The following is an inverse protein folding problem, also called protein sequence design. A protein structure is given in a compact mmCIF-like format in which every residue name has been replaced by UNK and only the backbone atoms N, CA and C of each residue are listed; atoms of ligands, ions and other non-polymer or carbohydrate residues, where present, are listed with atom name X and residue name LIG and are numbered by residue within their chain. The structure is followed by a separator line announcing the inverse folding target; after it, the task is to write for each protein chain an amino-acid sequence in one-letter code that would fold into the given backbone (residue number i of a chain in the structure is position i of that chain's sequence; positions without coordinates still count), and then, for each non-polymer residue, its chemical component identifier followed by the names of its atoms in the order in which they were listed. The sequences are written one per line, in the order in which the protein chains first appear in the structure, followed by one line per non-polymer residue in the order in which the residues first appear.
data_IF_023879567066
#
_entry.id   IF_023879567066
#
_cell.length_a   1.000
_cell.length_b   1.000
_cell.length_c   1.000
_cell.angle_alpha   90.00
_cell.angle_beta   90.00
_cell.angle_gamma   90.00
#
_symmetry.space_group_name_H-M   'P 1'
#
loop_
_entity.id
_entity.type
_entity.pdbx_description
1 polymer ?
#
# COMPACT_ATOMS: atom_id res chain seq x y z
N UNK A 1 -22.03 -7.04 -7.02
CA UNK A 1 -21.18 -5.93 -6.88
C UNK A 1 -20.82 -4.84 -5.85
N UNK A 2 -19.32 -4.76 -5.42
CA UNK A 2 -19.59 -3.55 -3.94
C UNK A 2 -19.75 -4.35 -3.04
N UNK A 3 -19.62 -5.63 -2.96
CA UNK A 3 -19.90 -5.93 -1.40
C UNK A 3 -18.36 -6.00 -0.39
N UNK A 4 -17.07 -5.79 -0.93
CA UNK A 4 -16.53 -6.25 -0.44
C UNK A 4 -15.89 -4.84 0.47
N UNK A 5 -15.52 -5.03 2.10
CA UNK A 5 -15.65 -4.24 3.07
C UNK A 5 -13.91 -4.41 3.12
N UNK A 6 -13.16 -3.08 3.05
CA UNK A 6 -11.72 -3.22 3.73
C UNK A 6 -11.72 -3.00 5.84
N UNK A 7 -11.32 -4.10 5.94
CA UNK A 7 -11.20 -4.26 7.17
C UNK A 7 -10.05 -4.09 7.95
N UNK A 8 -9.58 -3.98 9.24
CA UNK A 8 -8.08 -4.85 9.79
C UNK A 8 -8.12 -6.00 10.28
N UNK A 9 -7.14 -6.55 9.45
CA UNK A 9 -7.36 -7.93 9.37
C UNK A 9 -6.85 -8.35 10.71
N UNK A 10 -7.84 -9.39 11.56
CA UNK A 10 -7.12 -9.68 12.98
C UNK A 10 -6.31 -10.40 12.90
N UNK A 11 -5.88 -11.40 12.11
CA UNK A 11 -5.48 -12.38 12.54
C UNK A 11 -3.96 -12.62 12.02
N UNK A 12 -3.69 -12.12 11.53
CA UNK A 12 -2.08 -12.30 10.56
C UNK A 12 -1.25 -11.44 11.33
N UNK A 13 -1.58 -10.77 12.24
CA UNK A 13 -0.95 -9.67 13.32
C UNK A 13 0.38 -10.66 13.61
N UNK A 14 0.28 -11.87 14.21
CA UNK A 14 1.79 -12.02 14.85
C UNK A 14 2.60 -12.17 13.93
N UNK A 15 2.68 -13.18 12.99
CA UNK A 15 3.20 -13.47 11.75
C UNK A 15 4.13 -12.30 10.97
N UNK A 16 2.67 -11.61 10.66
CA UNK A 16 3.45 -10.10 10.44
C UNK A 16 4.00 -9.19 11.05
N UNK A 17 4.48 -9.16 12.50
CA UNK A 17 4.57 -8.58 13.45
C UNK A 17 5.99 -9.01 13.56
N UNK A 18 6.17 -10.18 13.39
CA UNK A 18 7.95 -11.01 13.75
C UNK A 18 8.76 -10.51 12.49
N UNK A 19 8.23 -10.74 11.49
CA UNK A 19 8.50 -10.62 10.43
C UNK A 19 8.86 -9.20 10.51
N UNK A 20 8.30 -8.06 10.67
CA UNK A 20 8.11 -6.77 10.51
C UNK A 20 9.46 -6.07 11.69
N UNK A 21 9.11 -6.75 12.90
CA UNK A 21 10.60 -6.65 14.06
C UNK A 21 11.80 -6.65 13.83
N UNK A 22 12.15 -7.12 12.27
CA UNK A 22 13.24 -7.11 12.04
C UNK A 22 13.77 -6.44 11.14
N UNK A 23 12.69 -6.07 10.63
CA UNK A 23 12.74 -5.21 9.33
C UNK A 23 13.26 -3.51 10.04
N UNK A 24 11.85 -3.22 10.72
CA UNK A 24 11.57 -1.85 10.84
C UNK A 24 11.24 -1.81 12.57
N UNK A 25 12.05 -1.58 12.94
CA UNK A 25 12.01 -1.14 14.86
C UNK A 25 11.19 -0.07 15.15
N UNK A 26 10.44 0.19 15.70
CA UNK A 26 9.83 1.51 15.95
C UNK A 26 8.46 1.65 15.24
N UNK A 27 8.15 1.49 14.07
CA UNK A 27 6.94 1.60 13.38
C UNK A 27 5.51 0.79 13.67
N UNK A 28 4.84 1.32 13.54
CA UNK A 28 3.28 0.75 13.74
C UNK A 28 3.26 0.18 12.13
N UNK A 29 2.41 -0.73 12.31
CA UNK A 29 1.59 -0.82 10.99
C UNK A 29 -0.17 -1.36 11.15
N UNK A 30 -0.51 -1.32 9.66
CA UNK A 30 -1.81 -1.34 9.56
C UNK A 30 -2.27 -1.93 8.85
N UNK A 31 -2.72 -3.12 8.98
CA UNK A 31 -3.33 -4.09 7.76
C UNK A 31 -4.77 -3.93 7.40
N UNK A 32 -5.03 -3.89 6.11
CA UNK A 32 -6.43 -3.55 5.93
C UNK A 32 -6.52 -5.00 5.22
N UNK A 33 -7.69 -5.75 5.01
CA UNK A 33 -8.25 -6.40 3.99
C UNK A 33 -9.57 -6.53 3.45
N UNK A 34 -9.82 -6.43 1.89
CA UNK A 34 -10.99 -6.72 1.43
C UNK A 34 -11.41 -8.34 1.32
N UNK A 35 -12.83 -8.22 1.54
CA UNK A 35 -13.04 -9.24 1.38
C UNK A 35 -14.19 -9.39 0.59
N UNK A 36 -14.54 -10.79 0.02
CA UNK A 36 -16.27 -10.84 -0.91
C UNK A 36 -16.57 -12.18 -0.61
N UNK A 37 -17.12 -12.01 0.02
CA UNK A 37 -18.21 -13.54 0.36
C UNK A 37 -17.62 -14.43 1.32
N UNK A 38 -16.40 -13.37 2.38
CA UNK A 38 -15.71 -14.13 3.47
C UNK A 38 -14.71 -14.68 2.64
N UNK A 39 -13.94 -13.69 2.11
CA UNK A 39 -12.95 -14.58 1.09
C UNK A 39 -11.95 -13.56 0.94
N UNK A 40 -11.02 -13.62 1.44
CA UNK A 40 -9.92 -12.12 1.07
C UNK A 40 -9.49 -11.93 -0.32
N UNK A 41 -9.57 -10.60 -0.41
CA UNK A 41 -9.84 -10.68 -2.21
C UNK A 41 -8.80 -9.67 -2.54
N UNK A 42 -8.24 -8.62 -1.18
CA UNK A 42 -7.27 -7.56 -1.42
C UNK A 42 -6.41 -7.22 0.20
N UNK A 43 -5.41 -6.70 -0.14
CA UNK A 43 -4.75 -6.37 0.86
C UNK A 43 -3.73 -5.78 1.10
N UNK A 44 -3.76 -4.53 1.88
CA UNK A 44 -2.71 -3.41 1.97
C UNK A 44 -1.88 -3.29 3.01
N UNK A 45 -1.10 -3.12 3.25
CA UNK A 45 -0.20 -3.11 4.44
C UNK A 45 0.43 -1.34 4.46
N UNK A 46 -0.03 -0.79 5.63
CA UNK A 46 0.66 0.69 5.60
C UNK A 46 1.66 0.36 6.81
N UNK A 47 3.15 1.11 6.86
CA UNK A 47 3.93 1.21 7.85
C UNK A 47 4.41 2.27 8.14
N UNK A 48 3.67 2.66 8.99
CA UNK A 48 3.99 4.31 9.82
C UNK A 48 5.37 4.54 10.83
N UNK A 49 5.79 4.77 9.64
CA UNK A 49 7.68 5.68 9.77
C UNK A 49 7.70 6.66 10.39
N UNK A 50 9.04 6.87 11.52
CA UNK A 50 9.11 7.89 12.14
C UNK A 50 8.87 9.31 11.72
N UNK A 51 9.25 9.80 10.49
CA UNK A 51 9.07 10.77 9.91
C UNK A 51 7.73 11.40 9.55
N UNK A 52 6.82 10.97 9.89
CA UNK A 52 5.26 11.20 8.86
C UNK A 52 5.12 10.57 7.75
N UNK A 53 5.80 9.44 7.24
CA UNK A 53 5.68 9.09 6.23
C UNK A 53 5.00 7.78 6.48
N UNK A 54 3.98 7.19 5.41
CA UNK A 54 3.51 5.96 5.60
C UNK A 54 3.62 5.16 4.79
N UNK A 55 4.69 4.39 4.37
CA UNK A 55 4.85 3.38 3.40
C UNK A 55 3.64 2.14 3.26
N UNK A 56 3.57 1.74 1.71
CA UNK A 56 2.08 0.92 1.46
C UNK A 56 2.52 0.22 0.55
N UNK A 57 1.82 -0.96 0.61
CA UNK A 57 1.94 -2.44 -0.16
C UNK A 57 1.13 -2.58 -0.46
N UNK A 58 0.51 -3.46 -1.67
CA UNK A 58 -1.00 -3.22 -1.95
C UNK A 58 -1.43 -4.47 -2.95
N UNK A 59 -2.02 -5.90 -2.75
CA UNK A 59 -2.06 -6.57 -3.76
C UNK A 59 -3.54 -7.52 -3.52
N UNK A 60 -3.50 -7.37 -4.99
CA UNK A 60 -5.32 -7.34 -5.08
C UNK A 60 -5.57 -9.08 -5.82
N UNK A 61 -6.25 -9.90 -5.84
CA UNK A 61 -6.52 -10.79 -6.05
C UNK A 61 -6.64 -10.80 -7.65
N UNK A 62 -6.25 -12.42 -8.82
CA UNK A 62 -6.22 -12.19 -10.13
C UNK A 62 -7.59 -11.19 -10.22
N UNK A 63 -8.32 -12.40 -9.77
CA UNK A 63 -9.65 -12.48 -10.52
C UNK A 63 -10.42 -11.14 -9.77
N UNK A 64 -9.68 -10.02 -8.97
CA UNK A 64 -10.99 -9.29 -8.69
C UNK A 64 -10.01 -8.14 -9.47
N UNK A 65 -8.86 -7.64 -9.98
CA UNK A 65 -8.51 -6.77 -10.15
C UNK A 65 -9.38 -6.08 -11.47
N UNK A 66 -9.17 -4.58 -10.84
CA UNK A 66 -10.07 -3.65 -12.23
C UNK A 66 -11.67 -3.89 -12.04
N UNK A 67 -12.00 -4.41 -10.21
CA UNK A 67 -13.13 -4.04 -9.74
C UNK A 67 -13.57 -3.54 -9.03
N UNK A 68 -12.64 -2.26 -8.39
CA UNK A 68 -12.73 -1.40 -7.69
C UNK A 68 -11.77 -1.96 -6.36
N UNK A 69 -11.40 -2.87 -5.89
CA UNK A 69 -10.99 -3.18 -4.62
C UNK A 69 -10.29 -2.54 -4.37
N UNK A 70 -8.55 -2.63 -5.40
CA UNK A 70 -7.74 -1.34 -5.06
C UNK A 70 -8.18 0.22 -4.72
N UNK A 71 -9.37 0.81 -5.44
CA UNK A 71 -9.28 2.04 -5.16
C UNK A 71 -10.21 1.84 -3.64
N UNK A 72 -10.41 0.88 -3.23
CA UNK A 72 -11.50 0.97 -1.62
C UNK A 72 -10.55 0.56 -0.57
N UNK A 73 -9.54 0.03 -0.86
CA UNK A 73 -8.41 -0.08 -0.13
C UNK A 73 -7.60 1.12 0.01
N UNK A 74 -7.46 1.90 -1.23
CA UNK A 74 -6.45 3.37 -1.00
C UNK A 74 -6.91 4.00 -0.35
N UNK A 75 -8.84 4.31 -0.42
CA UNK A 75 -8.96 4.94 0.26
C UNK A 75 -8.90 4.69 1.61
N UNK A 76 -9.15 4.01 2.30
CA UNK A 76 -9.30 3.44 3.68
C UNK A 76 -7.94 3.93 4.05
N UNK A 77 -6.56 3.40 3.16
CA UNK A 77 -5.16 3.87 3.81
C UNK A 77 -5.48 5.01 3.76
N UNK A 78 -5.80 5.85 3.36
CA UNK A 78 -5.16 7.47 3.11
C UNK A 78 -6.20 8.17 4.37
N UNK A 79 -7.28 7.67 4.82
CA UNK A 79 -7.91 7.86 5.33
C UNK A 79 -7.15 7.46 7.47
N UNK A 80 -6.84 6.19 7.00
CA UNK A 80 -6.22 5.67 8.12
C UNK A 80 -4.95 6.45 8.65
N UNK A 81 -4.00 6.36 7.58
CA UNK A 81 -2.77 7.07 7.64
C UNK A 81 -3.04 8.32 8.46
N UNK A 82 -3.80 9.18 7.59
CA UNK A 82 -4.12 10.51 8.32
C UNK A 82 -4.56 10.74 9.80
N UNK A 83 -5.06 10.19 9.80
CA UNK A 83 -5.83 9.52 11.36
C UNK A 83 -4.75 9.22 12.26
N UNK A 84 -3.67 8.51 11.56
CA UNK A 84 -2.95 8.13 12.31
C UNK A 84 -1.49 9.18 12.63
N UNK A 85 -2.13 10.65 11.76
CA UNK A 85 -0.96 11.69 11.82
C UNK A 85 0.02 11.55 10.75
N UNK A 86 -0.03 10.85 9.86
CA UNK A 86 1.05 10.57 8.61
C UNK A 86 0.77 11.82 7.74
N UNK A 87 2.18 12.50 7.53
CA UNK A 87 1.81 13.66 6.50
C UNK A 87 1.93 13.14 4.87
N UNK A 88 2.07 12.00 4.54
CA UNK A 88 2.46 11.75 3.23
C UNK A 88 2.42 9.89 3.10
N UNK A 89 1.99 9.51 2.31
CA UNK A 89 1.95 8.01 1.53
C UNK A 89 3.19 8.21 0.47
N UNK A 90 3.74 6.91 0.49
CA UNK A 90 4.76 6.57 -0.32
C UNK A 90 4.62 5.16 -0.46
N UNK A 91 4.70 4.90 -1.71
CA UNK A 91 5.14 3.34 -2.44
C UNK A 91 6.17 3.28 -3.39
N UNK A 92 6.60 2.07 -3.92
CA UNK A 92 6.88 1.71 -4.75
C UNK A 92 6.32 0.63 -5.92
N UNK A 93 6.35 0.72 -6.97
CA UNK A 93 5.75 -0.11 -8.16
C UNK A 93 6.53 -0.42 -8.96
N UNK A 94 6.15 -1.96 -9.63
CA UNK A 94 7.10 -2.52 -10.85
C UNK A 94 6.49 -1.32 -12.15
N UNK A 95 8.14 -1.15 -12.80
CA UNK A 95 7.24 -0.51 -13.93
C UNK A 95 6.12 -0.64 -14.97
N UNK A 96 6.63 -2.22 -14.90
CA UNK A 96 5.36 -2.38 -15.96
C UNK A 96 4.12 -2.96 -15.89
N UNK A 97 3.94 -2.04 -14.11
CA UNK A 97 2.31 -2.87 -13.82
C UNK A 97 1.96 -1.09 -13.59
N UNK A 98 1.34 -0.93 -15.17
CA UNK A 98 0.62 0.02 -15.73
C UNK A 98 -0.78 0.28 -14.91
N UNK A 99 -1.39 -0.63 -14.94
CA UNK A 99 -2.62 -0.75 -14.44
C UNK A 99 -2.61 -0.31 -12.79
N UNK A 100 -1.58 -0.35 -11.96
CA UNK A 100 -1.36 0.29 -10.19
C UNK A 100 -1.01 1.38 -10.13
N UNK A 101 0.11 1.52 -11.64
CA UNK A 101 0.55 3.09 -11.74
C UNK A 101 -0.65 3.99 -11.88
N UNK A 102 -1.30 3.36 -12.60
CA UNK A 102 -2.63 4.49 -13.12
C UNK A 102 -3.78 4.64 -12.30
N UNK A 103 -3.77 3.83 -11.11
CA UNK A 103 -4.58 3.73 -10.11
C UNK A 103 -4.45 4.92 -9.18
N UNK A 104 -2.97 4.75 -9.07
CA UNK A 104 -2.27 5.60 -7.67
C UNK A 104 -2.46 6.66 -8.42
N UNK A 105 -2.04 7.19 -9.71
CA UNK A 105 -2.42 8.33 -10.39
C UNK A 105 -3.60 9.20 -10.20
N UNK A 106 -4.71 8.15 -10.28
CA UNK A 106 -5.93 8.56 -10.27
C UNK A 106 -6.32 9.21 -8.86
N UNK A 107 -5.38 8.56 -7.90
CA UNK A 107 -5.71 9.20 -6.23
C UNK A 107 -4.69 10.19 -5.93
N UNK A 108 -3.55 10.54 -7.08
CA UNK A 108 -3.48 11.54 -6.57
C UNK A 108 -1.55 11.53 -6.52
N UNK A 109 -1.09 10.21 -6.36
CA UNK A 109 -0.13 10.46 -6.42
C UNK A 109 1.09 10.57 -7.54
N UNK A 110 1.64 11.00 -7.16
CA UNK A 110 3.00 11.74 -8.22
C UNK A 110 4.09 10.37 -7.78
N UNK A 111 5.35 10.68 -9.26
CA UNK A 111 6.11 9.76 -9.50
C UNK A 111 7.51 10.92 -8.70
N UNK A 112 8.45 10.29 -7.95
CA UNK A 112 9.01 10.72 -7.09
C UNK A 112 10.43 10.69 -7.33
N UNK A 113 10.65 9.23 -7.94
CA UNK A 113 12.04 8.71 -7.90
C UNK A 113 11.95 7.85 -9.16
N UNK A 114 13.29 6.85 -9.15
CA UNK A 114 13.27 5.82 -10.25
C UNK A 114 14.41 5.02 -10.16
N UNK A 115 14.10 3.92 -9.17
CA UNK A 115 15.53 3.00 -8.56
C UNK A 115 15.70 2.29 -9.72
N UNK A 116 16.81 2.23 -10.61
CA UNK A 116 17.59 1.45 -11.47
C UNK A 116 17.81 -0.50 -10.90
N UNK A 117 17.54 -1.40 -11.56
CA UNK A 117 17.81 -2.77 -11.29
C UNK A 117 18.22 -2.67 -10.01
N UNK A 118 17.00 -2.40 -9.21
CA UNK A 118 17.14 -2.26 -7.21
C UNK A 118 16.91 -3.24 -7.00
N UNK A 119 15.92 -4.56 -7.82
CA UNK A 119 15.69 -5.55 -6.34
C UNK A 119 15.87 -6.95 -7.56
N UNK A 120 16.65 -7.45 -6.68
CA UNK A 120 16.98 -8.86 -7.36
C UNK A 120 15.77 -10.01 -7.17
N UNK A 121 15.49 -10.19 -8.22
CA UNK A 121 14.41 -11.26 -8.00
C UNK A 121 14.58 -12.63 -8.09
N UNK A 122 13.72 -13.36 -7.39
CA UNK A 122 14.40 -14.80 -7.52
C UNK A 122 15.15 -15.42 -8.65
N UNK A 123 14.90 -15.46 -10.07
CA UNK A 123 15.52 -15.92 -10.85
C UNK A 123 16.64 -15.06 -11.08
N UNK A 124 17.09 -14.01 -10.24
CA UNK A 124 18.66 -13.70 -10.28
C UNK A 124 18.32 -12.19 -11.33
N UNK A 125 17.20 -11.55 -11.82
CA UNK A 125 16.83 -10.62 -12.77
C UNK A 125 16.56 -9.83 -11.52
N UNK A 126 17.48 -8.07 -12.32
CA UNK A 126 17.07 -7.09 -11.27
C UNK A 126 16.03 -6.30 -12.08
N UNK A 127 15.21 -5.51 -11.31
CA UNK A 127 14.21 -4.67 -11.61
C UNK A 127 13.85 -3.47 -11.43
N UNK A 128 13.90 -2.66 -12.20
CA UNK A 128 13.18 -1.30 -11.59
C UNK A 128 12.19 -0.92 -10.43
N UNK A 129 12.11 -0.21 -10.23
CA UNK A 129 10.96 0.60 -9.37
C UNK A 129 10.45 2.17 -9.53
N UNK A 130 9.53 2.23 -9.14
CA UNK A 130 9.33 3.64 -9.55
C UNK A 130 8.86 4.00 -7.69
N UNK A 131 9.46 5.31 -7.62
CA UNK A 131 8.69 5.10 -6.18
C UNK A 131 7.50 6.73 -6.74
N UNK A 132 6.48 6.58 -5.58
CA UNK A 132 5.42 7.66 -5.68
C UNK A 132 5.08 8.00 -4.40
N UNK A 133 4.27 9.04 -4.36
CA UNK A 133 3.88 9.76 -3.27
C UNK A 133 2.87 10.41 -3.40
N UNK A 134 2.13 10.62 -2.32
CA UNK A 134 0.86 11.09 -1.93
C UNK A 134 0.91 12.30 -0.67
N UNK A 135 0.82 13.28 -0.87
CA UNK A 135 1.18 14.28 0.39
C UNK A 135 -0.42 14.13 1.25
N UNK A 136 -0.49 14.30 2.36
CA UNK A 136 -1.57 14.14 3.09
C UNK A 136 -2.35 15.91 3.67
N UNK A 137 -1.16 16.29 3.65
CA UNK A 137 -1.14 17.60 4.43
C UNK A 137 -2.02 18.53 3.95
N UNK A 138 -2.74 19.14 4.43
CA UNK A 138 -3.53 20.27 3.81
C UNK A 138 -3.04 21.81 4.16
N UNK A 139 -2.79 22.46 3.14
CA UNK A 139 -2.87 23.71 3.39
C UNK A 139 -3.53 24.28 4.51
N UNK A 140 -3.19 24.73 5.21
CA UNK A 140 -4.08 25.63 6.50
C UNK A 140 -4.17 26.96 5.84
N UNK A 141 -5.29 26.68 5.27
CA UNK A 141 -6.07 28.24 4.58
C UNK A 141 -6.66 29.58 5.58
#
# INVERSE_FOLDING_TARGET
EGRWIATEAPVDTERRRRRMAEDVEGTDAIILVAEAGGEPVGELDLHLARYGVADLGMVVAAGWRGRGVGTALLAEAVDRAGKAGAHKLALQVWPHNTAAIALYERFGFQREGYLRRHYRRRSGELWDAIIMGLPLDRPRG
#
